data_IF_534073567635
#
_entry.id   IF_534073567635
#
_cell.length_a   1.000
_cell.length_b   1.000
_cell.length_c   1.000
_cell.angle_alpha   90.00
_cell.angle_beta   90.00
_cell.angle_gamma   90.00
#
_symmetry.space_group_name_H-M   'P 1'
#
loop_
_entity.id
_entity.type
_entity.pdbx_description
1 polymer ?
#
# COMPACT_ATOMS: atom_id res chain seq x y z
N UNK A 1 12.46 -17.51 22.80
CA UNK A 1 11.60 -16.11 22.81
C UNK A 1 10.88 -15.63 21.17
N UNK A 2 11.94 -15.50 20.29
CA UNK A 2 11.39 -15.35 18.84
C UNK A 2 10.37 -15.69 18.52
N UNK A 3 10.20 -16.88 18.83
CA UNK A 3 8.67 -17.38 17.97
C UNK A 3 7.49 -17.45 18.33
N UNK A 4 7.12 -16.73 19.79
CA UNK A 4 6.42 -16.47 20.51
C UNK A 4 6.13 -14.98 20.21
N UNK A 5 7.27 -13.97 20.26
CA UNK A 5 6.91 -12.42 19.60
C UNK A 5 6.34 -12.59 17.93
N UNK A 6 6.97 -13.32 17.20
CA UNK A 6 6.10 -13.46 15.80
C UNK A 6 5.22 -14.59 15.96
N UNK A 7 4.71 -15.00 16.51
CA UNK A 7 3.66 -15.63 16.45
C UNK A 7 2.02 -14.64 17.08
N UNK A 8 2.78 -13.82 17.57
CA UNK A 8 2.12 -12.81 18.55
C UNK A 8 1.76 -11.82 17.60
N UNK A 9 2.63 -10.88 17.11
CA UNK A 9 2.87 -10.16 15.51
C UNK A 9 1.93 -11.07 14.51
N UNK A 10 1.91 -11.94 14.48
CA UNK A 10 1.65 -12.77 13.19
C UNK A 10 0.30 -12.69 13.55
N UNK A 11 -0.43 -12.59 14.66
CA UNK A 11 -1.67 -12.87 15.25
C UNK A 11 -2.37 -11.54 14.87
N UNK A 12 -1.33 -10.55 15.31
CA UNK A 12 -2.42 -9.24 15.18
C UNK A 12 -2.63 -8.56 13.93
N UNK A 13 -1.68 -8.85 12.96
CA UNK A 13 -1.63 -8.26 11.25
C UNK A 13 -2.61 -9.19 10.93
N UNK A 14 -3.06 -10.84 11.31
CA UNK A 14 -3.57 -11.82 10.29
C UNK A 14 -4.69 -11.85 9.72
N UNK A 15 -5.74 -11.04 10.83
CA UNK A 15 -6.69 -10.31 10.42
C UNK A 15 -6.94 -9.41 9.07
N UNK A 16 -6.07 -8.38 9.53
CA UNK A 16 -5.89 -7.42 7.99
C UNK A 16 -4.68 -8.06 6.92
N UNK A 17 -4.10 -8.98 7.22
CA UNK A 17 -3.72 -9.35 5.92
C UNK A 17 -4.52 -9.87 4.52
N UNK A 18 -5.63 -10.42 5.03
CA UNK A 18 -6.63 -11.16 3.96
C UNK A 18 -7.96 -9.76 3.63
N UNK A 19 -7.63 -8.43 4.38
CA UNK A 19 -8.87 -7.63 4.25
C UNK A 19 -8.08 -6.59 3.36
N UNK A 20 -6.71 -6.04 3.59
CA UNK A 20 -6.04 -5.11 3.15
C UNK A 20 -6.68 -4.58 1.54
N UNK A 21 -6.44 -5.83 0.96
CA UNK A 21 -7.04 -4.90 -0.19
C UNK A 21 -8.32 -4.18 -0.66
N UNK A 22 -9.41 -4.77 0.30
CA UNK A 22 -10.74 -4.22 0.68
C UNK A 22 -10.52 -2.23 1.04
N UNK A 23 -9.41 -2.24 1.59
CA UNK A 23 -8.96 -1.02 2.11
C UNK A 23 -8.33 -0.12 0.90
N UNK A 24 -7.57 -0.98 0.07
CA UNK A 24 -7.22 -0.35 -0.94
C UNK A 24 -7.90 0.79 -1.77
N UNK A 25 -9.21 0.05 -1.94
CA UNK A 25 -10.56 0.77 -2.93
C UNK A 25 -10.78 1.96 -2.32
N UNK A 26 -10.67 2.99 -2.92
CA UNK A 26 -11.11 4.44 -2.49
C UNK A 26 -12.62 4.49 -1.78
N UNK A 27 -13.39 3.74 -2.96
CA UNK A 27 -14.80 3.32 -1.95
C UNK A 27 -15.19 2.03 -2.65
N UNK A 28 -15.35 1.06 -1.38
CA UNK A 28 -15.97 -0.32 -1.92
C UNK A 28 -17.37 -0.39 -2.61
N UNK A 29 -18.26 0.16 -2.78
CA UNK A 29 -19.61 0.49 -3.18
C UNK A 29 -19.40 0.80 -4.47
N UNK A 30 -18.74 2.04 -5.04
CA UNK A 30 -19.15 3.28 -6.19
C UNK A 30 -17.25 2.29 -6.94
N UNK A 31 -16.50 2.40 -6.89
CA UNK A 31 -15.35 2.41 -7.27
C UNK A 31 -14.23 0.73 -6.83
N UNK A 32 -15.08 -0.04 -6.56
CA UNK A 32 -14.14 -1.21 -6.21
C UNK A 32 -12.54 -1.37 -6.97
N UNK A 33 -11.63 -2.22 -6.14
CA UNK A 33 -10.39 -2.07 -7.28
C UNK A 33 -10.56 -2.90 -8.01
N UNK A 34 -10.05 -2.44 -9.48
CA UNK A 34 -9.65 -3.68 -10.67
C UNK A 34 -8.27 -3.80 -10.96
N UNK A 35 -7.78 -5.03 -10.96
CA UNK A 35 -8.67 -5.99 -10.85
C UNK A 35 -8.81 -6.45 -9.34
N UNK A 36 -9.95 -7.59 -9.26
CA UNK A 36 -10.25 -8.22 -7.78
C UNK A 36 -9.37 -8.26 -6.79
N UNK A 37 -8.87 -8.00 -5.66
CA UNK A 37 -7.88 -8.71 -4.85
C UNK A 37 -7.91 -10.18 -4.34
N UNK A 38 -9.06 -10.46 -4.16
CA UNK A 38 -9.67 -11.67 -4.10
C UNK A 38 -9.97 -12.92 -5.41
N UNK A 39 -9.32 -13.68 -5.69
CA UNK A 39 -10.22 -14.15 -7.09
C UNK A 39 -10.46 -15.85 -6.05
N UNK A 40 -10.86 -15.77 -4.74
CA UNK A 40 -11.08 -16.94 -4.47
C UNK A 40 -9.92 -17.82 -3.91
N UNK A 41 -9.09 -18.09 -4.33
CA UNK A 41 -7.94 -18.34 -4.17
C UNK A 41 -7.15 -18.03 -2.80
N UNK A 42 -5.99 -18.82 -2.07
CA UNK A 42 -5.28 -18.30 -1.08
C UNK A 42 -4.27 -17.71 -1.30
N UNK A 43 -3.92 -17.96 -3.09
CA UNK A 43 -2.67 -17.42 -3.29
C UNK A 43 -2.74 -15.58 -3.12
N UNK A 44 -1.38 -15.52 -2.97
CA UNK A 44 -1.34 -13.65 -2.92
C UNK A 44 -0.12 -13.04 -4.21
N UNK A 45 -0.16 -14.16 -5.19
CA UNK A 45 1.02 -14.06 -6.10
C UNK A 45 0.56 -12.76 -7.17
N UNK A 46 -1.24 -12.38 -7.03
CA UNK A 46 -1.45 -11.29 -7.43
C UNK A 46 -1.30 -9.93 -7.02
N UNK A 47 -0.54 -9.75 -5.22
CA UNK A 47 -0.90 -8.83 -5.09
C UNK A 47 0.70 -8.16 -4.70
N UNK A 48 0.95 -6.77 -4.27
CA UNK A 48 1.74 -6.27 -4.40
C UNK A 48 1.84 -5.54 -5.41
N UNK A 49 3.42 -5.32 -5.82
CA UNK A 49 3.99 -5.20 -7.18
C UNK A 49 3.01 -5.42 -8.47
N UNK A 50 2.73 -6.28 -7.95
CA UNK A 50 2.41 -7.72 -9.81
C UNK A 50 0.39 -6.84 -9.80
N UNK A 51 -0.09 -6.01 -8.71
CA UNK A 51 -1.45 -5.58 -9.07
C UNK A 51 -0.89 -3.63 -9.27
N UNK A 52 -1.68 -3.38 -10.45
CA UNK A 52 -1.51 -1.87 -11.13
C UNK A 52 -1.67 -0.81 -9.90
N UNK A 53 -3.04 -1.32 -8.90
CA UNK A 53 -3.30 -0.08 -7.88
C UNK A 53 -2.42 -0.40 -6.95
N UNK A 54 -2.24 -1.38 -6.33
CA UNK A 54 -1.01 -1.68 -4.98
C UNK A 54 -0.03 -1.06 -5.33
N UNK A 55 0.47 -2.08 -6.59
CA UNK A 55 1.94 -1.38 -7.20
C UNK A 55 2.50 0.50 -7.20
N UNK A 56 1.36 0.92 -7.37
CA UNK A 56 1.61 2.67 -7.22
C UNK A 56 1.69 2.94 -5.64
N UNK A 57 0.73 1.99 -5.31
CA UNK A 57 0.89 2.49 -3.55
C UNK A 57 2.27 2.19 -2.91
N UNK A 58 3.06 1.53 -3.09
CA UNK A 58 3.92 0.80 -3.13
C UNK A 58 5.05 1.14 -3.32
N UNK A 59 5.09 2.43 -5.12
CA UNK A 59 5.74 2.72 -5.38
C UNK A 59 6.71 4.01 -4.41
N UNK A 60 7.68 3.98 -4.39
CA UNK A 60 8.43 5.40 -3.96
C UNK A 60 7.52 6.60 -4.10
N UNK A 61 7.40 7.25 -3.67
CA UNK A 61 6.55 8.34 -3.55
C UNK A 61 7.20 9.59 -4.72
N UNK A 62 8.61 9.80 -4.77
CA UNK A 62 9.31 10.10 -5.63
C UNK A 62 9.03 9.70 -6.94
N UNK A 63 8.80 8.43 -7.29
CA UNK A 63 8.89 8.09 -8.65
C UNK A 63 7.59 8.05 -9.05
N UNK A 64 6.46 8.37 -8.32
CA UNK A 64 5.04 8.00 -8.66
C UNK A 64 4.97 8.60 -9.98
N UNK A 65 5.45 9.94 -10.06
CA UNK A 65 5.01 11.04 -11.36
C UNK A 65 5.78 9.84 -12.81
N UNK A 66 6.87 8.90 -12.10
CA UNK A 66 7.67 8.17 -13.58
C UNK A 66 6.64 6.83 -13.73
N UNK A 67 5.91 6.90 -12.66
CA UNK A 67 5.01 5.68 -12.72
C UNK A 67 3.78 5.98 -13.40
N UNK A 68 3.34 6.98 -13.24
CA UNK A 68 1.67 7.50 -13.56
C UNK A 68 2.05 7.58 -15.13
N UNK A 69 3.15 8.34 -15.42
CA UNK A 69 3.63 8.30 -17.23
C UNK A 69 3.42 7.33 -17.75
N UNK A 70 4.51 5.96 -17.06
CA UNK A 70 4.13 4.64 -17.49
C UNK A 70 4.57 3.49 -16.66
N UNK A 71 3.30 3.35 -16.69
CA UNK A 71 3.45 1.90 -15.11
C UNK A 71 3.89 1.05 -15.66
N UNK A 72 3.94 0.33 -16.96
CA UNK A 72 4.80 -0.63 -17.01
C UNK A 72 6.33 -0.50 -16.92
N UNK A 73 6.75 0.29 -17.87
CA UNK A 73 8.38 0.48 -17.60
C UNK A 73 8.65 0.92 -16.22
N UNK A 74 7.45 1.57 -15.36
CA UNK A 74 8.37 1.77 -13.76
C UNK A 74 8.21 0.74 -13.01
N UNK A 75 7.10 -0.37 -13.34
CA UNK A 75 7.37 -1.82 -12.62
C UNK A 75 8.63 -2.88 -13.20
N UNK A 76 8.42 -2.69 -14.73
CA UNK A 76 9.96 -3.43 -15.21
C UNK A 76 11.10 -2.92 -14.54
N UNK A 77 11.35 -1.17 -14.18
CA UNK A 77 12.51 -0.55 -13.57
C UNK A 77 12.44 -1.20 -11.88
N UNK A 78 11.40 -1.62 -11.29
CA UNK A 78 11.41 -1.78 -9.91
C UNK A 78 11.53 -3.33 -9.96
N UNK A 79 11.56 -4.23 -10.53
CA UNK A 79 11.77 -5.38 -10.80
C UNK A 79 13.20 -6.32 -11.32
N UNK A 80 14.12 -5.34 -12.22
CA UNK A 80 15.06 -5.13 -12.31
C UNK A 80 15.99 -4.29 -11.31
N UNK A 81 15.45 -3.30 -10.62
CA UNK A 81 16.37 -2.72 -10.05
C UNK A 81 17.00 -1.59 -9.80
N UNK A 82 16.40 -0.80 -10.87
CA UNK A 82 17.16 0.19 -11.29
C UNK A 82 16.11 1.00 -10.50
N UNK A 83 14.84 0.83 -10.02
CA UNK A 83 14.12 2.17 -8.96
C UNK A 83 14.17 1.09 -7.86
N UNK A 84 14.99 2.13 -6.74
CA UNK A 84 15.29 0.93 -5.58
C UNK A 84 14.33 1.51 -4.72
N UNK A 85 13.66 0.36 -4.33
CA UNK A 85 12.46 0.21 -3.18
C UNK A 85 13.22 0.15 -1.93
N UNK A 86 13.53 1.04 -1.07
CA UNK A 86 14.87 0.96 0.16
C UNK A 86 13.92 1.32 1.32
N UNK A 87 13.94 0.95 2.50
CA UNK A 87 13.63 1.65 3.90
C UNK A 87 13.13 3.25 3.62
N UNK A 88 14.42 4.01 3.08
CA UNK A 88 14.23 5.42 2.71
C UNK A 88 13.24 5.64 1.84
N UNK A 89 13.45 4.63 0.99
CA UNK A 89 11.87 4.93 -0.45
C UNK A 89 10.92 4.99 0.36
N UNK A 90 9.92 5.91 0.79
CA UNK A 90 8.73 6.08 1.62
C UNK A 90 7.76 5.76 0.43
N UNK A 91 6.59 4.70 0.84
CA UNK A 91 5.78 4.27 -0.63
C UNK A 91 4.56 5.78 -0.66
N UNK A 92 4.03 5.29 -1.67
CA UNK A 92 3.05 7.16 -1.93
C UNK A 92 1.95 6.79 -1.09
N UNK A 93 1.51 5.75 -0.78
CA UNK A 93 0.26 5.35 0.03
C UNK A 93 0.40 6.49 1.76
N UNK A 94 1.79 6.76 2.03
CA UNK A 94 1.85 7.37 3.18
C UNK A 94 1.19 8.89 3.07
N UNK A 95 1.17 9.38 1.63
CA UNK A 95 0.54 10.58 1.53
C UNK A 95 -0.93 11.29 1.31
N UNK A 96 -1.42 12.15 1.28
CA UNK A 96 -2.43 12.50 1.16
C UNK A 96 -2.56 12.44 -0.49
N UNK A 97 -3.73 12.51 -0.83
CA UNK A 97 -4.56 13.06 -1.75
C UNK A 97 -5.34 11.58 -3.18
N UNK A 98 -6.11 11.71 -4.03
CA UNK A 98 -6.90 10.76 -4.55
C UNK A 98 -6.29 9.73 -6.75
N UNK A 99 -5.87 9.05 -6.65
CA UNK A 99 -4.80 8.46 -5.28
C UNK A 99 -3.74 8.51 -4.69
N UNK A 100 -3.70 7.84 -3.54
CA UNK A 100 -2.58 8.77 -2.09
C UNK A 100 -1.32 8.89 -3.23
N UNK A 101 -0.50 9.78 -2.23
CA UNK A 101 0.40 10.31 -3.49
C UNK A 101 0.55 11.39 -4.06
N UNK A 102 -1.05 10.99 -4.36
CA UNK A 102 -0.80 12.34 -5.99
C UNK A 102 -0.72 14.06 -5.35
N UNK A 103 -0.73 14.05 -3.97
CA UNK A 103 -0.59 15.49 -3.40
C UNK A 103 0.70 15.76 -3.05
N UNK A 104 1.94 14.91 -3.31
CA UNK A 104 3.02 14.64 -3.17
C UNK A 104 3.69 16.17 -3.70
N UNK A 105 4.49 16.96 -2.73
CA UNK A 105 5.38 17.97 -2.93
C UNK A 105 6.66 17.52 -2.65
N UNK A 106 7.96 17.57 -3.35
CA UNK A 106 8.87 17.54 -3.25
C UNK A 106 9.97 18.40 -2.18
N UNK A 107 9.08 19.55 -2.48
CA UNK A 107 9.90 20.92 -1.82
C UNK A 107 9.33 21.02 -0.57
N UNK A 108 7.89 20.09 -0.39
CA UNK A 108 7.68 20.06 1.36
C UNK A 108 6.98 18.69 1.64
N UNK A 109 8.12 17.74 1.61
CA UNK A 109 7.67 16.17 1.86
C UNK A 109 6.82 16.00 2.88
N UNK A 110 6.50 17.06 4.18
CA UNK A 110 6.03 16.52 5.49
C UNK A 110 4.58 16.84 5.05
N UNK A 111 4.33 17.74 4.36
CA UNK A 111 2.69 18.04 3.95
C UNK A 111 1.98 16.74 3.51
N UNK A 112 0.86 16.45 3.90
CA UNK A 112 -0.12 15.55 3.68
C UNK A 112 0.72 14.10 4.09
N UNK A 113 1.67 13.67 5.00
CA UNK A 113 2.45 12.50 5.59
C UNK A 113 1.48 12.36 6.10
N UNK A 114 1.59 10.98 6.61
CA UNK A 114 0.63 10.34 6.91
C UNK A 114 -1.01 9.83 6.64
N UNK A 115 -1.38 10.41 5.81
CA UNK A 115 -2.78 11.31 5.22
C UNK A 115 -3.34 10.36 4.27
N UNK A 116 -2.74 9.62 3.97
CA UNK A 116 -3.53 8.68 2.77
C UNK A 116 -4.33 7.64 3.33
N UNK A 117 -5.51 8.14 2.41
CA UNK A 117 -6.87 7.10 3.15
C UNK A 117 -6.44 5.58 3.62
N UNK A 118 -5.55 4.71 2.52
CA UNK A 118 -5.26 3.63 2.47
C UNK A 118 -4.38 3.10 4.62
N UNK A 119 -3.39 4.32 5.05
CA UNK A 119 -3.37 4.33 6.32
C UNK A 119 -3.88 4.69 7.48
N UNK A 120 -4.80 5.63 6.70
CA UNK A 120 -6.01 5.78 7.84
C UNK A 120 -7.26 4.45 8.90
N UNK A 121 -7.53 4.03 7.31
CA UNK A 121 -8.30 2.77 7.20
C UNK A 121 -7.85 1.79 7.90
N UNK A 122 -6.06 1.70 7.88
CA UNK A 122 -5.85 0.48 8.39
C UNK A 122 -5.00 0.93 10.02
N UNK A 123 -4.79 2.08 10.27
CA UNK A 123 -4.48 2.04 11.58
C UNK A 123 -5.94 2.75 12.19
N UNK A 124 -6.76 2.63 11.66
CA UNK A 124 -8.37 2.94 12.66
C UNK A 124 -8.50 0.88 13.39
N UNK A 125 -8.02 0.07 12.26
CA UNK A 125 -8.39 -1.14 12.65
C UNK A 125 -6.98 -1.65 13.94
N UNK A 126 -6.44 -0.92 13.49
CA UNK A 126 -5.33 -1.43 14.94
C UNK A 126 -5.55 -0.58 16.21
N UNK A 127 -5.78 0.92 16.43
CA UNK A 127 -6.71 1.36 17.35
C UNK A 127 -8.07 0.26 17.72
N UNK A 128 -8.48 0.34 17.32
CA UNK A 128 -10.11 -0.18 17.47
C UNK A 128 -9.83 -1.96 17.83
N UNK A 129 -9.29 -2.61 17.42
CA UNK A 129 -9.47 -4.09 17.50
C UNK A 129 -8.61 -4.39 18.58
N UNK A 130 -7.67 -2.88 19.31
CA UNK A 130 -7.20 -3.73 21.02
C UNK A 130 -7.75 -3.82 21.69
N UNK A 131 -8.19 -4.88 22.68
CA UNK A 131 -9.15 -5.15 23.42
C UNK A 131 -8.36 -4.76 24.42
N UNK A 132 -9.27 -3.73 25.88
CA UNK A 132 -8.43 -3.50 27.03
C UNK A 132 -8.06 -4.19 27.94
#
# INVERSE_FOLDING_TARGET
MDAVISATRSDDTARLKSQIGHYAAFNTKDHPICPAIYDGSGSRTHMGFNHPVLARFLCPVRELKTFSDDADMALKNIQCGKIKVTAHALPAFLWAGDPPGSDYDDDNMFEGMFEGYLLERVSFIFITTCPD
#
